data_IF_977588863620
#
_entry.id   IF_977588863620
#
_cell.length_a   1.000
_cell.length_b   1.000
_cell.length_c   1.000
_cell.angle_alpha   90.00
_cell.angle_beta   90.00
_cell.angle_gamma   90.00
#
_symmetry.space_group_name_H-M   'P 1'
#
loop_
_entity.id
_entity.type
_entity.pdbx_description
1 polymer ?
#
# COMPACT_ATOMS: atom_id res chain seq x y z
N UNK A 1 -0.66 -7.57 -17.88
CA UNK A 1 -0.89 -7.29 -16.29
C UNK A 1 -2.17 -6.51 -16.10
N UNK A 2 -2.67 -6.20 -14.74
CA UNK A 2 -3.94 -6.21 -14.46
C UNK A 2 -3.87 -4.90 -14.70
N UNK A 3 -3.28 -3.90 -14.03
CA UNK A 3 -2.97 -2.50 -13.95
C UNK A 3 -2.03 -1.17 -14.43
N UNK A 4 -1.42 -2.34 -15.71
CA UNK A 4 -0.14 -1.52 -16.26
C UNK A 4 0.81 -0.77 -15.94
N UNK A 5 0.90 -1.32 -14.40
CA UNK A 5 2.13 -0.82 -13.25
C UNK A 5 3.50 -1.50 -13.52
N UNK A 6 3.86 -2.32 -14.59
CA UNK A 6 5.00 -3.36 -14.70
C UNK A 6 6.26 -1.96 -15.32
N UNK A 7 5.63 -1.67 -16.34
CA UNK A 7 6.38 -0.46 -16.82
C UNK A 7 6.74 1.05 -15.99
N UNK A 8 6.28 1.09 -14.81
CA UNK A 8 6.46 1.63 -13.43
C UNK A 8 7.63 1.24 -12.49
N UNK A 9 7.38 -0.18 -12.33
CA UNK A 9 8.58 -1.03 -11.50
C UNK A 9 9.83 -1.22 -12.31
N UNK A 10 9.81 -1.50 -13.60
CA UNK A 10 10.91 -1.08 -14.65
C UNK A 10 11.48 0.18 -14.63
N UNK A 11 11.31 1.05 -14.51
CA UNK A 11 12.23 2.40 -14.40
C UNK A 11 13.26 2.19 -13.36
N UNK A 12 14.59 3.08 -13.90
CA UNK A 12 15.27 3.23 -12.23
C UNK A 12 14.73 3.86 -11.56
N UNK A 13 15.35 3.89 -10.24
CA UNK A 13 15.62 4.43 -8.85
C UNK A 13 14.00 4.87 -8.80
N UNK A 14 13.50 3.13 -8.50
CA UNK A 14 12.36 3.11 -7.67
C UNK A 14 11.97 2.26 -5.66
N UNK A 15 11.60 3.21 -5.23
CA UNK A 15 11.15 2.28 -4.45
C UNK A 15 10.00 1.71 -4.06
N UNK A 16 9.60 0.46 -4.07
CA UNK A 16 8.43 -0.65 -3.57
C UNK A 16 8.31 -1.06 -2.70
N UNK A 17 7.41 -0.16 -1.46
CA UNK A 17 6.70 -1.11 -0.85
C UNK A 17 5.67 -2.01 -0.70
N UNK A 18 6.27 -3.19 -1.08
CA UNK A 18 5.47 -4.73 -1.51
C UNK A 18 4.30 -4.99 -0.88
N UNK A 19 2.54 -4.89 -0.64
CA UNK A 19 2.13 -4.84 -0.42
C UNK A 19 1.69 -6.79 0.02
N UNK A 20 1.26 -7.31 0.95
CA UNK A 20 1.21 -8.80 0.65
C UNK A 20 -0.37 -8.93 0.10
N UNK A 21 -0.27 -10.57 -0.38
CA UNK A 21 -1.53 -11.18 -1.37
C UNK A 21 -2.34 -11.24 -0.39
N UNK A 22 -1.96 -11.21 1.23
CA UNK A 22 -3.31 -11.26 2.33
C UNK A 22 -4.39 -9.94 2.09
N UNK A 23 -3.28 -8.82 2.72
CA UNK A 23 -3.75 -7.56 2.42
C UNK A 23 -5.06 -7.31 0.94
N UNK A 24 -4.18 -7.61 -0.17
CA UNK A 24 -5.03 -7.52 -1.43
C UNK A 24 -6.38 -8.40 -0.85
N UNK A 25 -6.48 -9.57 -0.81
CA UNK A 25 -7.58 -10.78 -0.71
C UNK A 25 -8.44 -9.89 0.59
N UNK A 26 -7.70 -9.32 1.70
CA UNK A 26 -8.85 -8.68 2.83
C UNK A 26 -9.74 -7.73 2.11
N UNK A 27 -9.43 -6.82 1.21
CA UNK A 27 -10.22 -5.42 0.32
C UNK A 27 -10.57 -5.92 -0.48
N UNK A 28 -10.27 -7.15 -1.68
CA UNK A 28 -11.33 -7.53 -2.74
C UNK A 28 -12.23 -8.18 -2.05
N UNK A 29 -12.36 -8.81 -0.50
CA UNK A 29 -13.31 -9.71 0.16
C UNK A 29 -14.21 -8.96 0.89
N UNK A 30 -13.96 -7.64 0.84
CA UNK A 30 -15.20 -6.71 1.17
C UNK A 30 -15.70 -6.13 -0.26
N UNK A 31 -14.75 -5.64 -0.99
CA UNK A 31 -15.44 -5.40 -2.38
C UNK A 31 -16.85 -6.29 -2.71
N UNK A 32 -16.34 -7.65 -3.05
CA UNK A 32 -17.11 -8.74 -3.04
C UNK A 32 -18.55 -8.64 -2.34
N UNK A 33 -18.09 -8.91 -1.12
CA UNK A 33 -19.37 -8.67 -0.06
C UNK A 33 -20.45 -7.65 -0.46
N UNK A 34 -19.47 -6.43 -0.63
CA UNK A 34 -20.32 -5.04 -0.74
C UNK A 34 -21.14 -5.09 -2.04
N UNK A 35 -20.55 -5.95 -3.42
CA UNK A 35 -20.98 -5.76 -4.82
C UNK A 35 -22.45 -7.07 -4.40
N UNK A 36 -21.83 -8.01 -3.93
CA UNK A 36 -23.41 -8.80 -3.28
C UNK A 36 -23.95 -8.62 -3.09
N UNK A 37 -23.76 -7.71 -1.74
CA UNK A 37 -24.87 -7.39 -1.19
C UNK A 37 -25.94 -6.04 -1.64
N UNK A 38 -25.62 -5.65 -3.08
CA UNK A 38 -26.43 -4.81 -4.20
C UNK A 38 -26.80 -5.36 -5.47
N UNK A 39 -27.13 -6.75 -5.30
CA UNK A 39 -27.71 -7.95 -5.96
C UNK A 39 -26.81 -8.16 -7.05
N UNK A 40 -25.94 -8.01 -7.31
CA UNK A 40 -25.05 -8.00 -8.48
C UNK A 40 -24.10 -9.83 -8.40
N UNK A 41 -23.53 -10.56 -9.28
CA UNK A 41 -23.05 -11.55 -8.84
C UNK A 41 -21.74 -11.78 -8.58
N UNK A 42 -20.82 -12.84 -7.46
CA UNK A 42 -19.83 -12.61 -6.92
C UNK A 42 -18.75 -12.07 -7.82
N UNK A 43 -17.38 -11.46 -7.88
CA UNK A 43 -16.18 -11.16 -8.28
C UNK A 43 -15.28 -12.39 -8.23
N UNK A 44 -15.43 -12.86 -9.41
CA UNK A 44 -14.30 -14.37 -9.59
C UNK A 44 -13.23 -13.73 -9.84
N UNK A 45 -12.73 -12.83 -10.88
CA UNK A 45 -11.60 -12.54 -10.92
C UNK A 45 -10.87 -11.27 -11.28
N UNK A 46 -9.69 -10.78 -10.28
CA UNK A 46 -9.49 -9.12 -10.29
C UNK A 46 -9.36 -8.61 -11.64
N UNK A 47 -9.21 -9.54 -12.77
CA UNK A 47 -9.18 -8.92 -13.66
C UNK A 47 -10.54 -7.78 -13.92
N UNK A 48 -11.47 -8.10 -13.37
CA UNK A 48 -13.24 -7.66 -13.19
C UNK A 48 -12.99 -6.11 -12.68
N UNK A 49 -12.32 -5.97 -11.42
CA UNK A 49 -12.00 -4.34 -11.18
C UNK A 49 -11.20 -4.01 -11.95
N UNK A 50 -11.92 -2.73 -12.45
CA UNK A 50 -11.20 -1.96 -13.59
C UNK A 50 -9.11 -1.32 -13.55
N UNK A 51 -8.44 -1.38 -14.50
CA UNK A 51 -7.75 -1.25 -13.93
C UNK A 51 -6.89 0.29 -13.46
N UNK A 52 -7.46 1.24 -13.67
CA UNK A 52 -7.90 2.40 -13.03
C UNK A 52 -7.83 2.24 -11.40
N UNK A 53 -8.68 1.52 -11.50
CA UNK A 53 -8.80 1.27 -9.71
C UNK A 53 -7.31 0.98 -8.92
N UNK A 54 -6.60 -0.63 -9.98
CA UNK A 54 -5.64 -1.05 -9.62
C UNK A 54 -4.37 -0.23 -9.79
N UNK A 55 -4.56 0.67 -10.57
CA UNK A 55 -3.20 1.65 -10.75
C UNK A 55 -2.96 2.92 -9.80
N UNK A 56 -4.61 3.56 -9.33
CA UNK A 56 -4.85 4.52 -8.27
C UNK A 56 -4.00 4.15 -6.96
N UNK A 57 -4.53 2.73 -6.28
CA UNK A 57 -3.89 1.84 -5.50
C UNK A 57 -2.52 1.59 -5.17
N UNK A 58 -2.11 1.08 -6.70
CA UNK A 58 -0.74 0.38 -6.35
C UNK A 58 0.54 1.40 -6.48
N UNK A 59 -0.11 2.69 -6.91
CA UNK A 59 0.14 3.59 -6.93
C UNK A 59 1.04 4.34 -5.94
N UNK A 60 0.22 4.30 -4.87
CA UNK A 60 0.41 4.71 -2.88
C UNK A 60 1.86 4.26 -2.61
N UNK A 61 2.45 3.00 -3.58
CA UNK A 61 3.25 1.79 -2.60
C UNK A 61 4.47 1.95 -3.38
N UNK A 62 4.30 2.75 -4.38
CA UNK A 62 5.67 3.14 -5.23
C UNK A 62 6.54 4.70 -5.10
N UNK A 63 7.86 4.89 -4.80
CA UNK A 63 8.55 6.03 -4.35
C UNK A 63 9.37 6.49 -5.58
N UNK A 64 9.09 7.37 -6.05
CA UNK A 64 10.18 7.94 -7.10
C UNK A 64 11.78 7.98 -5.95
N UNK A 65 12.73 7.34 -6.81
CA UNK A 65 14.17 7.18 -6.00
C UNK A 65 14.42 6.16 -5.61
N UNK A 66 15.24 6.11 -5.24
CA UNK A 66 16.07 4.47 -4.36
C UNK A 66 15.93 4.83 -2.43
N UNK A 67 15.24 4.35 -2.08
CA UNK A 67 15.36 4.60 -0.45
C UNK A 67 15.75 3.32 0.31
N UNK A 68 16.65 3.12 0.84
CA UNK A 68 17.21 1.93 1.75
C UNK A 68 16.88 2.43 3.15
N UNK A 69 16.93 1.10 3.93
CA UNK A 69 16.59 1.88 5.88
C UNK A 69 17.80 2.71 5.81
N UNK A 70 18.73 2.95 5.43
CA UNK A 70 20.05 3.99 5.83
C UNK A 70 19.18 5.83 5.75
N UNK A 71 18.94 5.48 4.32
CA UNK A 71 18.01 6.85 3.40
C UNK A 71 16.88 6.87 4.24
N UNK A 72 16.00 6.21 5.35
CA UNK A 72 14.70 6.57 5.53
C UNK A 72 15.28 7.24 6.95
N UNK A 73 15.06 8.33 7.61
CA UNK A 73 15.03 8.89 8.70
C UNK A 73 14.68 8.61 10.00
N UNK A 74 14.68 8.42 11.17
CA UNK A 74 14.09 7.94 12.41
C UNK A 74 13.04 9.16 12.67
N UNK A 75 11.78 8.38 13.33
CA UNK A 75 10.54 9.12 13.95
C UNK A 75 10.75 8.35 15.17
N UNK A 76 9.96 9.23 15.96
CA UNK A 76 9.94 9.15 17.06
C UNK A 76 8.31 8.76 17.31
N UNK A 77 7.53 7.72 17.71
CA UNK A 77 6.10 7.64 17.29
C UNK A 77 5.65 8.25 18.47
N UNK A 78 5.76 8.38 19.49
CA UNK A 78 5.14 9.33 20.40
C UNK A 78 5.31 10.73 20.33
N UNK A 79 5.79 11.47 19.17
CA UNK A 79 5.73 12.80 18.84
C UNK A 79 5.27 13.02 17.56
N UNK A 80 4.60 11.75 16.79
CA UNK A 80 4.42 11.41 15.37
C UNK A 80 3.56 12.80 14.74
N UNK A 81 2.72 13.27 15.52
CA UNK A 81 1.53 14.23 15.72
C UNK A 81 1.92 15.78 15.49
N UNK A 82 3.70 15.74 16.54
CA UNK A 82 4.76 17.21 16.57
C UNK A 82 5.55 17.08 15.55
N UNK A 83 6.15 15.90 14.87
CA UNK A 83 7.18 15.44 13.89
C UNK A 83 6.61 14.65 12.87
N UNK A 84 5.69 14.90 11.92
CA UNK A 84 5.34 13.88 11.08
C UNK A 84 6.48 13.76 10.25
N UNK A 85 6.94 12.79 10.46
CA UNK A 85 8.62 11.96 9.62
C UNK A 85 8.27 13.07 8.09
N UNK A 86 9.45 12.13 8.12
CA UNK A 86 9.92 12.78 6.20
C UNK A 86 8.32 12.01 5.67
N UNK A 87 7.60 13.28 4.49
CA UNK A 87 7.01 13.52 3.66
C UNK A 87 7.30 12.96 2.40
N UNK A 88 6.81 11.78 2.00
CA UNK A 88 7.49 11.12 0.59
C UNK A 88 6.36 11.86 -0.28
N UNK A 89 6.61 11.71 -1.45
CA UNK A 89 5.13 11.78 -2.48
C UNK A 89 5.65 10.53 -3.40
N UNK A 90 4.21 9.78 -3.36
CA UNK A 90 3.94 8.53 -4.27
C UNK A 90 3.97 8.77 -5.65
N UNK A 91 4.39 7.88 -6.26
CA UNK A 91 4.28 7.61 -7.74
C UNK A 91 2.70 8.59 -8.28
N UNK A 92 1.58 8.53 -7.64
CA UNK A 92 0.52 8.34 -7.17
C UNK A 92 0.44 10.26 -7.13
N UNK A 93 1.17 10.77 -6.54
CA UNK A 93 0.90 12.27 -5.96
C UNK A 93 0.55 11.76 -4.89
N UNK A 94 0.36 11.24 -3.86
CA UNK A 94 -0.06 11.14 -2.73
C UNK A 94 1.23 10.83 -1.70
N UNK A 95 1.00 12.28 -0.46
CA UNK A 95 2.22 12.45 0.67
C UNK A 95 1.66 10.92 1.30
N UNK A 96 3.04 10.30 1.71
CA UNK A 96 3.22 9.23 2.29
C UNK A 96 4.20 9.83 3.38
N UNK A 97 4.06 9.11 4.90
CA UNK A 97 5.36 9.32 6.47
C UNK A 97 5.40 8.10 6.16
N UNK A 98 6.92 8.24 5.76
CA UNK A 98 8.13 7.29 6.13
C UNK A 98 9.07 7.18 6.96
N UNK A 99 9.25 6.74 7.85
CA UNK A 99 10.38 6.83 9.09
C UNK A 99 10.60 5.54 9.58
N UNK A 100 11.37 5.50 10.22
CA UNK A 100 12.44 4.96 10.69
C UNK A 100 11.88 4.54 12.55
N UNK A 101 11.28 3.15 12.96
CA UNK A 101 10.62 3.06 14.04
C UNK A 101 11.89 1.62 14.87
N UNK A 102 12.13 1.79 16.33
CA UNK A 102 12.95 1.08 16.60
C UNK A 102 11.38 0.34 17.67
N UNK A 103 11.44 -1.23 17.61
CA UNK A 103 10.36 -1.92 18.38
C UNK A 103 10.67 -2.07 19.79
N UNK A 104 10.16 -2.96 20.48
CA UNK A 104 10.41 -3.30 22.09
C UNK A 104 11.06 -4.39 21.58
N UNK A 105 11.93 -4.53 23.18
CA UNK A 105 12.68 -5.88 23.42
C UNK A 105 13.06 -5.66 24.76
N UNK A 106 12.73 -7.22 25.47
CA UNK A 106 12.67 -6.95 26.28
C UNK A 106 12.27 -6.81 27.28
N UNK A 107 10.72 -6.22 27.31
CA UNK A 107 10.11 -4.92 28.28
C UNK A 107 10.82 -3.46 27.96
N UNK A 108 11.80 -3.59 27.12
CA UNK A 108 12.14 -1.72 27.15
C UNK A 108 11.69 -1.21 25.86
N UNK A 109 11.28 -0.29 25.91
CA UNK A 109 10.76 0.05 24.86
C UNK A 109 11.70 1.06 23.79
N UNK A 110 11.66 1.06 22.75
CA UNK A 110 12.77 1.43 21.77
C UNK A 110 14.13 0.55 21.37
N UNK A 111 14.24 -0.04 21.94
CA UNK A 111 15.53 -0.83 21.79
C UNK A 111 15.42 -2.21 21.06
N UNK A 112 14.98 -2.58 20.28
CA UNK A 112 14.42 -3.40 19.45
C UNK A 112 15.08 -3.50 18.17
N UNK A 113 14.36 -4.30 16.75
CA UNK A 113 15.24 -4.33 15.82
C UNK A 113 14.15 -2.97 15.17
N UNK A 114 15.54 -1.93 14.37
CA UNK A 114 14.72 -0.97 13.74
C UNK A 114 13.98 -1.87 12.45
N UNK A 115 12.63 -0.88 12.28
CA UNK A 115 11.95 -1.05 11.15
C UNK A 115 11.03 -0.17 10.58
N UNK A 116 10.82 -0.46 9.41
CA UNK A 116 10.30 0.99 8.59
C UNK A 116 8.86 0.61 8.73
N UNK A 117 8.39 2.05 9.18
CA UNK A 117 7.03 2.37 9.14
C UNK A 117 6.48 3.42 7.75
N UNK A 118 5.46 2.29 7.35
CA UNK A 118 5.27 3.34 6.03
C UNK A 118 3.59 3.57 6.21
N UNK A 119 3.41 5.17 6.24
CA UNK A 119 2.03 5.19 6.55
C UNK A 119 1.38 6.30 5.74
N UNK A 120 0.14 5.72 5.82
CA UNK A 120 -0.98 7.04 4.79
C UNK A 120 -1.58 7.99 5.73
N UNK A 121 -1.17 9.21 5.09
CA UNK A 121 -1.74 10.18 5.16
C UNK A 121 -3.31 11.06 5.17
N UNK A 122 -4.27 10.17 5.87
CA UNK A 122 -5.57 10.20 5.85
C UNK A 122 -5.95 11.81 5.56
N UNK A 123 -6.17 12.35 6.73
CA UNK A 123 -6.36 13.98 7.05
C UNK A 123 -4.94 14.52 7.69
N UNK A 124 -4.74 15.28 7.09
CA UNK A 124 -3.61 16.43 7.50
C UNK A 124 -3.81 16.96 9.10
N UNK A 125 -4.91 17.35 9.06
CA UNK A 125 -5.76 18.22 10.75
C UNK A 125 -6.00 17.10 11.52
N UNK A 126 -6.18 16.04 11.50
CA UNK A 126 -6.01 15.01 12.49
C UNK A 126 -4.95 13.74 12.20
N UNK A 127 -4.29 13.51 13.18
CA UNK A 127 -2.94 13.08 13.82
C UNK A 127 -3.29 11.30 13.64
N UNK A 128 -4.62 11.03 12.18
CA UNK A 128 -4.71 9.38 12.22
C UNK A 128 -4.34 9.02 10.97
N UNK A 129 -3.27 8.46 11.36
CA UNK A 129 -2.16 7.91 10.19
C UNK A 129 -2.35 6.48 10.38
N UNK A 130 -2.82 6.34 8.90
CA UNK A 130 -2.71 4.43 8.81
C UNK A 130 -1.43 4.02 8.29
N UNK A 131 -0.90 3.01 9.56
CA UNK A 131 0.33 2.63 9.50
C UNK A 131 0.26 0.80 9.02
N UNK A 132 1.33 0.87 7.78
CA UNK A 132 1.73 -0.41 7.34
C UNK A 132 3.32 -1.01 8.06
N UNK A 133 3.45 -1.60 8.89
CA UNK A 133 5.45 -2.07 9.38
C UNK A 133 5.88 -2.35 8.09
N UNK A 134 7.18 -2.38 7.55
CA UNK A 134 7.76 -3.20 6.93
C UNK A 134 8.39 -4.49 7.67
N UNK A 135 8.45 -5.95 7.03
CA UNK A 135 8.79 -6.94 7.50
C UNK A 135 9.88 -7.49 7.08
N UNK A 136 10.21 -7.03 5.81
CA UNK A 136 11.88 -7.17 5.21
C UNK A 136 12.16 -5.98 4.22
N UNK A 137 13.06 -5.37 4.72
CA UNK A 137 13.62 -4.29 3.72
C UNK A 137 14.82 -4.41 3.24
N UNK A 138 15.18 -3.49 2.25
CA UNK A 138 16.30 -3.28 1.58
C UNK A 138 16.91 -4.66 0.37
N UNK A 139 15.56 -5.11 -0.03
CA UNK A 139 15.41 -6.38 -1.26
C UNK A 139 16.16 -5.03 -2.05
N UNK A 140 17.49 -5.17 -2.66
CA UNK A 140 18.05 -4.30 -4.17
C UNK A 140 18.00 -5.10 -5.59
N UNK A 141 17.02 -5.55 -6.01
CA UNK A 141 16.79 -5.80 -7.28
C UNK A 141 17.82 -4.58 -8.17
N UNK A 142 17.83 -4.79 -9.83
CA UNK A 142 18.73 -4.42 -10.33
C UNK A 142 18.50 -2.53 -10.54
N UNK A 143 16.89 -2.33 -10.24
CA UNK A 143 16.19 -1.23 -10.61
C UNK A 143 16.03 -0.79 -9.66
N UNK A 144 15.81 -0.92 -8.59
CA UNK A 144 15.03 0.01 -7.11
C UNK A 144 15.16 -1.05 -6.14
N UNK A 145 14.89 -0.74 -4.71
CA UNK A 145 14.45 -1.36 -3.58
C UNK A 145 12.95 -1.55 -3.30
N UNK A 146 13.43 -2.74 -2.62
CA UNK A 146 11.73 -3.43 -2.33
C UNK A 146 11.63 -3.58 -0.79
N UNK A 147 10.91 -3.10 -0.37
CA UNK A 147 10.48 -3.77 1.16
C UNK A 147 9.07 -4.11 1.42
N UNK A 148 8.94 -5.41 1.77
CA UNK A 148 7.98 -5.95 1.92
C UNK A 148 7.01 -5.73 3.51
N UNK A 149 5.76 -5.02 3.46
CA UNK A 149 5.13 -5.00 4.07
C UNK A 149 4.42 -6.07 5.13
N UNK A 150 4.36 -6.56 6.34
CA UNK A 150 4.19 -7.07 7.05
C UNK A 150 2.07 -7.20 6.71
N UNK A 151 2.22 -8.98 7.32
CA UNK A 151 0.63 -9.19 6.90
C UNK A 151 -0.71 -8.96 7.15
N UNK A 152 -0.17 -8.62 8.23
CA UNK A 152 -1.10 -8.35 9.37
C UNK A 152 -1.87 -7.47 9.62
N UNK A 153 -0.87 -6.02 9.63
CA UNK A 153 -1.07 -5.33 10.19
C UNK A 153 -1.65 -3.97 8.55
N UNK A 154 -2.02 -4.69 7.78
CA UNK A 154 -2.18 -3.42 6.75
C UNK A 154 -3.39 -4.49 5.47
N UNK A 155 -4.53 -3.57 5.58
CA UNK A 155 -5.22 -3.33 4.33
C UNK A 155 -4.68 -2.64 2.81
N UNK A 156 -4.69 -3.50 2.00
CA UNK A 156 -4.56 -2.98 0.60
C UNK A 156 -5.34 -1.77 0.41
N UNK A 157 -4.94 -0.54 -0.02
CA UNK A 157 -5.17 1.20 -0.27
C UNK A 157 -5.37 1.57 1.40
N UNK A 158 -4.22 0.91 2.29
CA UNK A 158 -4.50 1.60 3.51
C UNK A 158 -6.02 1.57 4.13
N UNK A 159 -7.12 1.82 3.78
CA UNK A 159 -8.29 1.68 3.84
C UNK A 159 -9.27 0.67 2.70
N UNK A 160 -9.61 -0.76 3.06
CA UNK A 160 -9.93 -1.67 2.11
C UNK A 160 -11.60 -1.05 1.77
N UNK A 161 -12.23 -0.31 2.80
CA UNK A 161 -13.80 0.12 2.45
C UNK A 161 -13.36 1.31 1.04
N UNK A 162 -12.53 1.79 1.12
CA UNK A 162 -12.31 3.27 0.27
C UNK A 162 -12.04 2.17 -1.01
N UNK A 163 -11.17 1.30 -0.86
CA UNK A 163 -10.90 0.78 -2.25
C UNK A 163 -12.12 0.14 -2.62
N UNK A 164 -13.27 -0.51 -1.57
CA UNK A 164 -14.50 -1.44 -2.30
C UNK A 164 -15.14 -0.39 -3.10
N UNK A 165 -15.53 0.95 -2.24
CA UNK A 165 -16.13 2.00 -2.79
C UNK A 165 -15.52 2.35 -4.04
N UNK A 166 -14.36 2.78 -4.17
CA UNK A 166 -13.66 3.59 -5.43
C UNK A 166 -14.16 2.50 -6.57
N UNK A 167 -13.89 1.32 -6.03
CA UNK A 167 -14.02 -0.02 -7.07
C UNK A 167 -15.82 -0.08 -7.51
N UNK A 168 -16.82 0.21 -7.01
CA UNK A 168 -17.66 0.18 -7.17
C UNK A 168 -17.94 0.95 -7.61
N UNK A 169 -17.21 2.57 -7.78
CA UNK A 169 -17.88 4.17 -8.45
C UNK A 169 -16.98 3.38 -9.97
N UNK A 170 -16.23 2.74 -10.06
CA UNK A 170 -15.81 2.89 -11.57
C UNK A 170 -16.59 2.17 -12.67
N UNK A 171 -17.15 1.00 -11.84
CA UNK A 171 -17.43 -0.14 -11.70
C UNK A 171 -16.77 -1.82 -12.06
N UNK A 172 -17.49 -2.31 -12.21
CA UNK A 172 -17.20 -4.05 -11.86
C UNK A 172 -17.17 -4.25 -13.47
N UNK A 173 -16.25 -5.04 -13.89
CA UNK A 173 -16.81 -5.64 -15.66
C UNK A 173 -17.38 -7.31 -15.23
N UNK A 174 -18.37 -7.79 -16.23
CA UNK A 174 -18.67 -8.71 -16.44
C UNK A 174 -17.60 -10.22 -16.37
N UNK A 175 -17.61 -11.21 -16.07
CA UNK A 175 -16.62 -11.81 -16.12
C UNK A 175 -16.45 -12.85 -17.73
N UNK A 176 -18.04 -12.26 -18.78
CA UNK A 176 -18.21 -12.79 -20.38
C UNK A 176 -17.52 -11.73 -20.95
N UNK A 177 -16.87 -10.24 -20.51
CA UNK A 177 -16.19 -8.99 -21.11
C UNK A 177 -14.94 -9.70 -20.64
N UNK A 178 -14.00 -10.07 -20.23
CA UNK A 178 -12.66 -10.49 -19.84
C UNK A 178 -12.51 -11.45 -20.69
N UNK A 179 -13.55 -12.54 -21.07
CA UNK A 179 -12.64 -13.83 -21.18
C UNK A 179 -12.78 -13.42 -23.31
N UNK A 180 -13.53 -12.64 -23.64
CA UNK A 180 -13.16 -12.25 -24.98
C UNK A 180 -12.24 -11.24 -25.26
N UNK A 181 -11.16 -11.14 -24.23
CA UNK A 181 -9.61 -10.53 -24.76
C UNK A 181 -8.56 -10.93 -24.69
N UNK A 182 -8.85 -11.98 -24.35
CA UNK A 182 -7.77 -12.99 -24.43
C UNK A 182 -7.83 -13.90 -25.82
#
# INVERSE_FOLDING_TARGET
PISNMEEVLEEENVTFFAPTNWSIRKSVALLNKMWYQMGNDSIKNLKQIKPSVWREYLSMYILKDKYTLKDIPQIDTTAIAAYPGQTFITYGGLPMNVGVVYGDANGVKYVGPRQILYSYIYDITVSDLKNAYVATSDIQPKNGVVHVLRMTDHDFGFDRRLFALKAIEEGIDELSQINKTE
#
